data_IF_210216486222
#
_entry.id   IF_210216486222
#
_cell.length_a   1.000
_cell.length_b   1.000
_cell.length_c   1.000
_cell.angle_alpha   90.00
_cell.angle_beta   90.00
_cell.angle_gamma   90.00
#
_symmetry.space_group_name_H-M   'P 1'
#
loop_
_entity.id
_entity.type
_entity.pdbx_description
1 polymer ?
#
# COMPACT_ATOMS: atom_id res chain seq x y z
N UNK A 1 10.64 43.99 -24.96
CA UNK A 1 11.09 43.26 -26.42
C UNK A 1 10.54 41.59 -26.56
N UNK A 2 10.62 41.24 -27.57
CA UNK A 2 10.40 39.78 -27.95
C UNK A 2 11.32 39.50 -28.27
N UNK A 3 12.33 38.53 -27.49
CA UNK A 3 13.40 37.45 -27.46
C UNK A 3 12.80 36.21 -27.81
N UNK A 4 13.16 35.76 -29.18
CA UNK A 4 13.05 34.09 -29.03
C UNK A 4 13.63 33.17 -28.06
N UNK A 5 15.43 34.05 -27.97
CA UNK A 5 15.87 33.30 -26.69
C UNK A 5 15.17 33.08 -25.36
N UNK A 6 14.72 34.04 -25.25
CA UNK A 6 13.57 33.88 -23.47
C UNK A 6 12.76 32.76 -23.98
N UNK A 7 11.97 33.28 -25.11
CA UNK A 7 10.89 32.57 -25.38
C UNK A 7 11.31 30.82 -25.61
N UNK A 8 12.24 30.38 -26.17
CA UNK A 8 12.70 28.89 -26.36
C UNK A 8 13.40 28.82 -24.85
N UNK A 9 13.75 29.16 -23.74
CA UNK A 9 14.26 29.33 -22.44
C UNK A 9 13.29 28.83 -21.73
N UNK A 10 12.15 29.77 -21.76
CA UNK A 10 10.64 29.65 -20.96
C UNK A 10 10.24 28.15 -21.54
N UNK A 11 9.79 28.07 -22.58
CA UNK A 11 8.98 26.92 -23.25
C UNK A 11 9.75 25.35 -22.77
N UNK A 12 11.22 25.83 -22.82
CA UNK A 12 12.21 24.78 -22.43
C UNK A 12 12.13 24.29 -20.54
N UNK A 13 11.67 25.57 -19.83
CA UNK A 13 11.16 25.44 -18.50
C UNK A 13 10.33 24.84 -18.16
N UNK A 14 8.99 25.30 -19.09
CA UNK A 14 7.92 24.45 -19.29
C UNK A 14 7.71 23.06 -19.16
N UNK A 15 8.44 22.75 -20.43
CA UNK A 15 8.59 21.42 -21.10
C UNK A 15 9.27 20.46 -19.85
N UNK A 16 10.38 21.17 -19.49
CA UNK A 16 10.79 19.77 -18.04
C UNK A 16 9.75 19.80 -17.30
N UNK A 17 8.94 21.03 -16.25
CA UNK A 17 8.00 20.98 -15.39
C UNK A 17 6.41 20.15 -16.19
N UNK A 18 6.69 19.88 -17.00
CA UNK A 18 5.46 19.15 -17.65
C UNK A 18 5.91 17.89 -17.85
N UNK A 19 7.35 17.16 -18.14
CA UNK A 19 7.86 16.02 -18.37
C UNK A 19 7.81 15.27 -16.68
N UNK A 20 8.30 16.31 -15.82
CA UNK A 20 8.00 15.73 -14.39
C UNK A 20 6.84 15.20 -13.62
N UNK A 21 6.54 16.26 -13.94
CA UNK A 21 4.80 15.93 -13.51
C UNK A 21 3.77 14.80 -14.38
N UNK A 22 4.88 14.37 -15.50
CA UNK A 22 3.92 13.26 -16.30
C UNK A 22 4.68 11.98 -16.02
N UNK A 23 6.15 12.11 -15.39
CA UNK A 23 7.03 10.72 -14.24
C UNK A 23 6.47 10.94 -13.58
N UNK A 24 5.89 11.44 -12.46
CA UNK A 24 5.23 11.54 -11.28
C UNK A 24 3.72 10.78 -10.68
N UNK A 25 3.23 11.12 -12.18
CA UNK A 25 2.07 10.58 -12.36
C UNK A 25 2.11 8.91 -12.97
N UNK A 26 2.85 8.90 -13.75
CA UNK A 26 2.64 7.25 -14.12
C UNK A 26 3.78 6.38 -13.02
N UNK A 27 4.11 7.35 -12.13
CA UNK A 27 4.98 6.45 -10.99
C UNK A 27 3.76 6.40 -9.79
N UNK A 28 2.77 7.22 -9.73
CA UNK A 28 2.17 6.80 -8.67
C UNK A 28 0.74 5.81 -9.47
N UNK A 29 0.44 6.18 -10.91
CA UNK A 29 0.40 4.69 -11.62
C UNK A 29 0.46 3.28 -11.18
N UNK A 30 1.78 3.32 -11.39
CA UNK A 30 2.73 2.18 -11.45
C UNK A 30 2.40 1.75 -9.69
N UNK A 31 2.35 2.73 -9.05
CA UNK A 31 1.95 2.34 -7.89
C UNK A 31 0.98 2.31 -6.80
N UNK A 32 0.06 2.65 -7.32
CA UNK A 32 -1.42 2.49 -7.78
C UNK A 32 -2.10 0.69 -7.92
N UNK A 33 -1.23 0.57 -9.35
CA UNK A 33 -1.39 -0.95 -9.61
C UNK A 33 -0.59 -1.95 -8.80
N UNK A 34 0.34 -1.84 -8.02
CA UNK A 34 1.27 -2.64 -6.95
C UNK A 34 0.63 -2.28 -5.61
N UNK A 35 -0.25 -1.26 -5.31
CA UNK A 35 -0.87 -1.22 -4.20
C UNK A 35 -2.33 -1.80 -4.09
N UNK A 36 -2.81 -2.08 -5.25
CA UNK A 36 -3.98 -2.82 -5.34
C UNK A 36 -5.30 -2.04 -5.18
N UNK A 37 -6.34 -2.08 -4.88
CA UNK A 37 -7.76 -2.11 -4.33
C UNK A 37 -7.69 -1.86 -2.66
N UNK A 38 -7.17 -0.39 -2.28
CA UNK A 38 -7.85 0.01 -1.05
C UNK A 38 -8.52 0.04 -0.38
N UNK A 39 -9.20 -1.04 0.17
CA UNK A 39 -10.56 -1.02 0.77
C UNK A 39 -10.35 0.33 2.27
N UNK A 40 -11.74 0.79 2.08
CA UNK A 40 -11.48 1.92 3.31
C UNK A 40 -11.42 1.31 4.35
N UNK A 41 -10.83 2.20 5.29
CA UNK A 41 -10.37 1.65 6.98
C UNK A 41 -11.93 1.83 7.59
N UNK A 42 -12.95 1.01 7.05
CA UNK A 42 -14.19 0.91 7.62
C UNK A 42 -14.28 -0.12 8.74
N UNK A 43 -15.46 -0.42 9.08
CA UNK A 43 -15.72 -1.31 10.32
C UNK A 43 -16.06 -2.23 9.21
N UNK A 44 -15.35 -3.02 9.26
CA UNK A 44 -15.86 -4.56 8.64
C UNK A 44 -14.75 -4.97 7.75
N UNK A 45 -13.72 -4.06 7.46
CA UNK A 45 -12.90 -4.04 6.43
C UNK A 45 -11.72 -4.52 6.84
N UNK A 46 -11.22 -4.99 8.13
CA UNK A 46 -9.61 -5.45 8.88
C UNK A 46 -9.61 -7.26 7.77
N UNK A 47 -8.60 -7.07 7.63
CA UNK A 47 -7.92 -8.34 7.46
C UNK A 47 -7.82 -9.27 8.65
N UNK A 48 -7.31 -9.01 10.06
CA UNK A 48 -7.10 -9.64 10.95
C UNK A 48 -7.47 -9.00 12.31
N UNK A 49 -7.70 -9.86 13.25
CA UNK A 49 -8.32 -9.43 14.50
C UNK A 49 -7.54 -9.72 15.59
N UNK A 50 -6.62 -9.20 16.11
CA UNK A 50 -6.44 -9.29 17.54
C UNK A 50 -6.53 -8.62 18.76
N UNK A 51 -7.56 -10.00 19.73
CA UNK A 51 -8.43 -9.86 20.70
C UNK A 51 -7.22 -10.28 21.94
N UNK A 52 -7.08 -9.60 22.85
CA UNK A 52 -6.22 -10.23 23.73
C UNK A 52 -6.68 -9.97 25.21
N UNK A 53 -8.07 -9.44 25.64
CA UNK A 53 -9.24 -10.24 26.33
C UNK A 53 -10.01 -10.10 26.20
N UNK A 54 -11.15 -11.17 26.73
CA UNK A 54 -10.68 -11.82 27.80
C UNK A 54 -10.06 -12.38 27.72
N UNK A 55 -10.00 -13.62 26.18
CA UNK A 55 -9.17 -14.39 26.10
C UNK A 55 -8.30 -13.87 24.67
N UNK A 56 -6.79 -14.55 24.41
CA UNK A 56 -5.72 -14.11 23.62
C UNK A 56 -6.04 -14.58 22.46
N UNK A 57 -6.48 -14.40 21.20
CA UNK A 57 -6.55 -14.70 19.79
C UNK A 57 -6.58 -14.09 19.04
N UNK A 58 -5.48 -14.17 17.58
CA UNK A 58 -5.08 -14.09 16.84
C UNK A 58 -5.86 -14.86 15.37
N UNK A 59 -7.07 -13.66 14.70
CA UNK A 59 -7.81 -14.77 13.54
C UNK A 59 -7.78 -13.72 12.24
N UNK A 60 -7.10 -14.14 11.18
CA UNK A 60 -6.70 -13.90 9.85
C UNK A 60 -8.57 -13.79 8.83
N UNK A 61 -9.55 -13.24 9.31
CA UNK A 61 -10.52 -13.02 8.33
C UNK A 61 -10.28 -13.65 6.89
N UNK A 62 -9.41 -13.27 6.03
CA UNK A 62 -8.88 -13.70 4.76
C UNK A 62 -8.98 -15.41 4.49
N UNK A 63 -8.20 -15.65 5.79
CA UNK A 63 -7.56 -17.29 5.36
C UNK A 63 -8.35 -18.11 6.64
N UNK A 64 -8.67 -17.50 7.49
CA UNK A 64 -9.70 -17.79 8.65
C UNK A 64 -8.57 -18.94 9.62
N UNK A 65 -7.05 -18.87 9.16
CA UNK A 65 -5.76 -19.02 10.19
C UNK A 65 -5.98 -18.42 11.70
N UNK A 66 -5.97 -18.72 12.68
CA UNK A 66 -5.91 -18.30 14.14
C UNK A 66 -4.91 -18.88 14.69
N UNK A 67 -4.19 -17.70 15.68
CA UNK A 67 -3.12 -18.31 17.04
C UNK A 67 -3.72 -18.00 18.12
N UNK A 68 -3.46 -18.54 19.43
CA UNK A 68 -4.06 -18.48 20.40
C UNK A 68 -2.73 -17.79 21.49
N UNK A 69 -1.60 -17.81 20.56
CA UNK A 69 -0.31 -17.01 21.45
C UNK A 69 0.34 -15.79 20.76
N UNK A 70 -0.97 -14.63 21.66
CA UNK A 70 -0.64 -13.47 21.23
C UNK A 70 1.06 -12.54 20.81
N UNK A 71 1.72 -13.17 22.33
CA UNK A 71 2.80 -12.78 22.41
C UNK A 71 3.85 -12.68 21.42
N UNK A 72 3.59 -13.86 21.26
CA UNK A 72 4.57 -14.92 19.93
C UNK A 72 4.10 -14.07 18.65
N UNK A 73 2.81 -14.03 18.18
CA UNK A 73 2.83 -12.91 16.68
C UNK A 73 3.05 -11.63 17.01
N UNK A 74 2.93 -10.95 18.34
CA UNK A 74 3.49 -9.81 18.34
C UNK A 74 4.83 -9.63 18.14
N UNK A 75 5.58 -10.32 18.59
CA UNK A 75 7.25 -10.62 18.42
C UNK A 75 7.33 -11.32 17.36
N UNK A 76 6.64 -11.39 16.02
CA UNK A 76 6.80 -11.07 14.53
C UNK A 76 6.86 -12.54 14.01
N UNK A 77 6.15 -13.06 14.87
CA UNK A 77 5.91 -14.56 14.45
C UNK A 77 4.49 -14.49 13.52
N UNK A 78 4.54 -14.56 12.38
CA UNK A 78 4.01 -14.03 10.78
C UNK A 78 3.66 -15.01 10.14
N UNK A 79 4.70 -15.83 10.39
CA UNK A 79 4.87 -17.03 9.19
C UNK A 79 3.88 -17.40 8.08
N UNK A 80 3.24 -18.35 9.57
CA UNK A 80 1.90 -18.94 9.83
C UNK A 80 0.75 -18.45 8.80
N UNK A 81 0.23 -17.00 9.10
CA UNK A 81 -1.11 -16.32 8.54
C UNK A 81 -0.13 -15.86 6.94
N UNK A 82 1.29 -15.47 6.79
CA UNK A 82 1.75 -15.20 5.39
C UNK A 82 1.67 -16.47 4.58
N UNK A 83 1.81 -17.65 5.31
CA UNK A 83 1.94 -19.25 4.06
C UNK A 83 0.39 -19.48 4.19
N UNK A 84 -0.58 -19.01 5.32
CA UNK A 84 -1.72 -19.42 4.98
C UNK A 84 -2.88 -18.97 3.65
N UNK A 85 -2.01 -17.29 3.76
CA UNK A 85 -2.35 -16.46 2.52
C UNK A 85 -2.11 -16.90 1.33
N UNK A 86 -0.88 -16.89 1.13
CA UNK A 86 -0.02 -17.33 -0.24
C UNK A 86 -0.68 -18.91 -1.01
N UNK A 87 -1.16 -19.98 0.14
CA UNK A 87 -1.84 -21.17 -0.39
C UNK A 87 -2.81 -20.86 -1.13
N UNK A 88 -3.55 -19.81 -0.70
CA UNK A 88 -5.21 -19.50 -1.02
C UNK A 88 -4.85 -18.75 -2.65
N UNK A 89 -3.96 -18.15 -2.65
CA UNK A 89 -3.70 -17.04 -4.05
C UNK A 89 -3.70 -18.82 -5.40
#
# INVERSE_FOLDING_TARGET
ERSQMQNREMCLRMLRSRLVELRERENEEKMADIKGEMKKIEWGSQIRSYVFQPYTMVKDHRTGFESGNIEDVMNGNLEGFVTAYLKMQ
#
